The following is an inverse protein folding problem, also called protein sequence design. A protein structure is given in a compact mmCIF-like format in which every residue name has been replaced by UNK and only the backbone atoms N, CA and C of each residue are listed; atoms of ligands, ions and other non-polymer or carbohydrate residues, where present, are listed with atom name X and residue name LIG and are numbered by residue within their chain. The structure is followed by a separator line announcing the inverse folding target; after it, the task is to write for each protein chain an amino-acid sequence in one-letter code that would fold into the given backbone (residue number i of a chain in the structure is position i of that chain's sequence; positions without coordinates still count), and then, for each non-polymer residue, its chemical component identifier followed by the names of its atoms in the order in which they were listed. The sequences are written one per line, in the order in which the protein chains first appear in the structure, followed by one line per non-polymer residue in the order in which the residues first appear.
data_IF_412772837909
#
_entry.id   IF_412772837909
#
_cell.length_a   1.000
_cell.length_b   1.000
_cell.length_c   1.000
_cell.angle_alpha   90.00
_cell.angle_beta   90.00
_cell.angle_gamma   90.00
#
_symmetry.space_group_name_H-M   'P 1'
#
loop_
_entity.id
_entity.type
_entity.pdbx_description
1 polymer ?
#
# COMPACT_ATOMS: atom_id res chain seq x y z
N UNK A 1 -55.18 -24.00 27.06
CA UNK A 1 -55.85 -24.80 26.03
C UNK A 1 -55.50 -25.55 25.32
N UNK A 2 -55.33 -27.00 25.13
CA UNK A 2 -55.31 -27.97 23.43
C UNK A 2 -53.98 -27.61 23.36
N UNK A 3 -52.81 -28.43 23.49
CA UNK A 3 -53.25 -30.35 23.97
C UNK A 3 -52.70 -30.72 22.53
N UNK A 4 -51.63 -31.51 22.32
CA UNK A 4 -51.41 -33.08 21.79
C UNK A 4 -51.73 -33.25 20.19
N UNK A 5 -50.65 -33.61 19.93
CA UNK A 5 -50.27 -35.15 19.49
C UNK A 5 -49.41 -35.78 18.78
N UNK A 6 -48.30 -36.36 19.46
CA UNK A 6 -47.16 -37.34 19.05
C UNK A 6 -47.99 -38.50 17.95
N UNK A 7 -46.84 -38.93 16.72
CA UNK A 7 -46.96 -40.16 16.62
C UNK A 7 -45.78 -41.17 16.10
N UNK A 8 -45.04 -41.39 16.59
CA UNK A 8 -43.89 -42.53 16.33
C UNK A 8 -44.36 -44.21 15.46
N UNK A 9 -43.35 -43.65 14.56
CA UNK A 9 -44.03 -45.35 14.21
C UNK A 9 -42.31 -45.75 13.86
N UNK A 10 -41.78 -47.05 14.33
CA UNK A 10 -40.82 -47.70 13.99
C UNK A 10 -41.23 -48.89 13.28
N UNK A 11 -39.95 -49.47 12.07
CA UNK A 11 -40.02 -50.70 11.80
C UNK A 11 -38.67 -50.43 11.00
N UNK A 12 -37.56 -50.95 11.29
CA UNK A 12 -36.96 -52.78 11.56
C UNK A 12 -36.57 -53.09 10.15
N UNK A 13 -34.72 -53.02 10.29
CA UNK A 13 -34.24 -54.18 9.67
C UNK A 13 -34.22 -54.42 8.19
N UNK A 14 -33.70 -54.70 6.97
CA UNK A 14 -32.79 -56.15 6.62
C UNK A 14 -31.78 -55.92 5.98
N UNK A 15 -30.54 -56.26 6.34
CA UNK A 15 -29.23 -56.89 5.76
C UNK A 15 -29.56 -57.61 4.77
N UNK A 16 -28.42 -57.60 3.69
CA UNK A 16 -28.34 -58.25 2.52
C UNK A 16 -27.19 -58.22 2.43
N UNK A 17 -26.59 -59.28 2.66
CA UNK A 17 -25.03 -59.35 2.08
C UNK A 17 -24.88 -60.27 0.97
N UNK A 18 -24.55 -59.67 -0.03
CA UNK A 18 -23.46 -60.45 -1.33
C UNK A 18 -22.12 -60.25 -1.26
N UNK A 19 -22.02 -61.28 -1.53
CA UNK A 19 -19.88 -61.89 -1.19
C UNK A 19 -19.75 -62.13 -2.71
N UNK A 20 -18.55 -62.09 -2.61
CA UNK A 20 -17.40 -61.96 -4.06
C UNK A 20 -18.13 -62.98 -5.07
N UNK A 21 -16.90 -62.48 -6.09
CA UNK A 21 -15.88 -63.16 -7.28
C UNK A 21 -14.93 -62.46 -7.58
N UNK A 22 -13.98 -62.57 -7.18
CA UNK A 22 -12.67 -62.54 -7.45
C UNK A 22 -12.13 -62.66 -8.78
N UNK A 23 -11.62 -62.55 -10.37
CA UNK A 23 -11.78 -63.00 -11.41
C UNK A 23 -10.55 -61.91 -11.47
N UNK A 24 -9.05 -62.95 -11.42
CA UNK A 24 -7.90 -62.45 -11.77
C UNK A 24 -7.60 -62.62 -13.60
N UNK A 25 -7.23 -61.85 -14.58
CA UNK A 25 -6.33 -62.16 -15.96
C UNK A 25 -5.18 -61.26 -15.72
N UNK A 26 -4.42 -62.06 -15.94
CA UNK A 26 -3.13 -61.01 -16.41
C UNK A 26 -3.05 -60.92 -17.91
N UNK A 27 -1.75 -59.79 -18.17
CA UNK A 27 -1.39 -59.51 -19.09
C UNK A 27 -1.96 -58.85 -20.23
N UNK A 28 -1.22 -57.76 -20.58
CA UNK A 28 -1.30 -57.06 -21.67
C UNK A 28 -0.43 -55.83 -21.56
N UNK A 29 0.81 -55.63 -21.91
CA UNK A 29 1.93 -54.72 -22.50
C UNK A 29 1.85 -53.50 -22.33
N UNK A 30 2.99 -52.74 -21.87
CA UNK A 30 3.64 -51.55 -22.41
C UNK A 30 2.38 -50.46 -23.14
N UNK A 31 1.98 -49.39 -22.76
CA UNK A 31 1.73 -48.09 -22.68
C UNK A 31 2.58 -47.33 -21.72
N UNK A 32 3.73 -46.37 -22.54
CA UNK A 32 4.96 -45.21 -22.05
C UNK A 32 3.47 -44.57 -21.55
N UNK A 33 2.61 -44.37 -20.87
CA UNK A 33 2.11 -43.42 -20.21
C UNK A 33 3.11 -42.43 -19.60
N UNK A 34 3.01 -41.31 -20.76
CA UNK A 34 3.18 -40.21 -20.18
C UNK A 34 2.45 -39.49 -19.25
N UNK A 35 2.73 -39.73 -17.92
CA UNK A 35 1.72 -38.71 -16.90
C UNK A 35 1.43 -37.83 -17.17
N UNK A 36 0.79 -37.10 -17.68
CA UNK A 36 0.29 -35.83 -17.80
C UNK A 36 -0.10 -34.98 -16.03
N UNK A 37 1.34 -34.06 -16.17
CA UNK A 37 1.34 -33.72 -14.69
C UNK A 37 0.30 -32.48 -14.68
N UNK A 38 -0.54 -33.05 -13.68
CA UNK A 38 -2.18 -32.59 -13.13
C UNK A 38 -1.73 -31.19 -13.05
N UNK A 39 -2.15 -30.27 -14.11
CA UNK A 39 -2.23 -28.73 -14.64
C UNK A 39 -2.78 -28.53 -13.33
N UNK A 40 -3.47 -29.27 -11.82
CA UNK A 40 -4.20 -28.33 -11.05
C UNK A 40 -3.41 -28.69 -9.68
N UNK A 41 -1.99 -29.16 -9.98
CA UNK A 41 -1.00 -28.92 -8.63
C UNK A 41 0.02 -28.02 -8.96
N UNK A 42 -0.81 -27.22 -7.82
CA UNK A 42 0.03 -25.30 -7.41
C UNK A 42 1.38 -25.91 -7.70
N UNK A 43 2.52 -26.87 -7.08
CA UNK A 43 3.40 -26.95 -7.21
C UNK A 43 4.14 -27.32 -8.26
N UNK A 44 3.36 -27.62 -9.63
CA UNK A 44 3.81 -27.87 -10.76
C UNK A 44 4.29 -26.40 -11.40
N UNK A 45 5.79 -26.24 -11.93
CA UNK A 45 5.85 -25.51 -13.27
C UNK A 45 4.54 -25.15 -13.74
N UNK A 46 4.31 -24.18 -14.76
CA UNK A 46 2.95 -23.49 -15.83
C UNK A 46 3.58 -24.77 -16.98
N UNK A 47 2.64 -25.55 -17.52
CA UNK A 47 2.84 -26.09 -18.59
C UNK A 47 3.04 -25.60 -19.97
N UNK A 48 4.22 -25.09 -20.92
CA UNK A 48 4.46 -24.67 -21.71
C UNK A 48 3.69 -24.63 -23.22
N UNK A 49 2.86 -25.90 -22.90
CA UNK A 49 2.02 -26.08 -23.83
C UNK A 49 0.56 -25.96 -23.54
N UNK A 50 0.13 -25.66 -22.40
CA UNK A 50 -0.94 -24.64 -22.53
C UNK A 50 -0.85 -23.15 -22.50
N UNK A 51 -1.80 -22.94 -23.16
CA UNK A 51 -2.40 -20.95 -24.01
C UNK A 51 -2.96 -20.88 -22.75
N UNK A 52 -2.27 -19.90 -21.62
CA UNK A 52 -2.94 -19.41 -20.66
C UNK A 52 -3.51 -17.37 -21.39
N UNK A 53 -4.25 -16.86 -20.91
CA UNK A 53 -4.57 -15.88 -20.57
C UNK A 53 -4.82 -14.96 -19.77
N UNK A 54 -4.18 -13.78 -18.94
CA UNK A 54 -4.57 -13.44 -17.90
C UNK A 54 -5.02 -11.95 -18.20
N UNK A 55 -5.95 -11.45 -17.25
CA UNK A 55 -6.60 -10.10 -17.71
C UNK A 55 -5.77 -9.34 -16.33
N UNK A 56 -5.24 -7.78 -16.40
CA UNK A 56 -4.86 -7.19 -15.70
C UNK A 56 -5.15 -6.00 -15.49
N UNK A 57 -5.53 -5.07 -14.39
CA UNK A 57 -5.91 -3.76 -14.28
C UNK A 57 -4.64 -2.48 -13.99
N UNK A 58 -4.89 -1.64 -14.11
CA UNK A 58 -3.72 -0.49 -14.11
C UNK A 58 -2.30 -0.48 -15.09
N UNK A 59 -3.18 -1.05 -16.41
CA UNK A 59 -1.87 -0.28 -17.53
C UNK A 59 -2.07 0.63 -17.59
N UNK A 60 -0.78 1.01 -17.71
CA UNK A 60 -0.63 2.90 -17.96
C UNK A 60 -1.27 2.81 -19.35
N UNK A 61 -2.11 4.31 -18.91
CA UNK A 61 -3.13 4.64 -20.45
C UNK A 61 -1.91 5.42 -21.58
N UNK A 62 -2.60 5.36 -21.99
CA UNK A 62 -1.58 6.08 -23.59
C UNK A 62 -0.86 7.24 -23.38
N UNK A 63 -1.48 8.24 -23.05
CA UNK A 63 -1.13 9.86 -21.82
C UNK A 63 -0.09 9.35 -21.22
N UNK A 64 0.58 8.05 -20.60
CA UNK A 64 1.41 7.89 -20.16
C UNK A 64 2.60 6.82 -20.71
N UNK A 65 3.29 7.74 -21.57
CA UNK A 65 4.24 7.06 -23.13
C UNK A 65 4.83 6.23 -22.49
N UNK A 66 5.84 6.53 -21.58
CA UNK A 66 7.18 5.98 -21.31
C UNK A 66 6.64 4.98 -20.13
N UNK A 67 5.56 5.45 -19.32
CA UNK A 67 5.22 3.86 -18.17
C UNK A 67 4.49 3.03 -19.39
N UNK A 68 3.94 3.44 -20.34
CA UNK A 68 3.22 2.25 -21.11
C UNK A 68 4.11 1.78 -22.16
N UNK A 69 5.59 2.25 -22.65
CA UNK A 69 6.40 1.86 -22.92
C UNK A 69 7.39 1.06 -22.06
N UNK A 70 7.15 0.58 -21.13
CA UNK A 70 7.79 0.13 -20.12
C UNK A 70 6.86 -1.13 -19.70
N UNK A 71 6.05 -0.41 -19.72
CA UNK A 71 5.11 -1.74 -19.81
C UNK A 71 4.89 -2.92 -20.37
N UNK A 72 5.16 -2.33 -21.52
CA UNK A 72 4.99 -3.36 -23.16
C UNK A 72 6.30 -4.46 -23.13
N UNK A 73 7.23 -3.40 -22.66
CA UNK A 73 9.04 -4.49 -22.94
C UNK A 73 8.90 -5.41 -21.79
N UNK A 74 8.53 -4.96 -20.18
CA UNK A 74 7.96 -6.02 -19.29
C UNK A 74 6.92 -6.74 -19.79
N UNK A 75 6.28 -6.99 -20.67
CA UNK A 75 5.55 -7.88 -20.99
C UNK A 75 6.31 -8.75 -22.49
N UNK A 76 6.83 -7.87 -23.24
CA UNK A 76 8.29 -8.54 -24.03
C UNK A 76 8.92 -9.72 -23.22
N UNK A 77 9.97 -9.00 -22.26
CA UNK A 77 10.68 -9.83 -21.76
C UNK A 77 10.28 -11.29 -20.92
N UNK A 78 8.79 -10.79 -20.28
CA UNK A 78 8.32 -12.24 -19.21
C UNK A 78 8.50 -13.07 -20.65
N UNK A 79 7.75 -12.97 -21.50
CA UNK A 79 7.32 -13.70 -22.87
C UNK A 79 8.27 -14.87 -23.74
N UNK A 80 9.68 -13.65 -23.47
CA UNK A 80 10.72 -14.72 -23.54
C UNK A 80 10.50 -15.92 -22.46
N UNK A 81 10.49 -15.73 -21.46
CA UNK A 81 10.45 -17.48 -20.62
C UNK A 81 9.21 -18.19 -20.77
N UNK A 82 7.94 -17.19 -20.89
CA UNK A 82 6.60 -17.68 -20.97
C UNK A 82 6.15 -17.57 -22.42
N UNK A 83 6.49 -17.91 -23.46
CA UNK A 83 5.70 -17.65 -24.83
C UNK A 83 4.28 -18.11 -24.91
N UNK A 84 4.31 -18.79 -24.48
CA UNK A 84 2.18 -19.47 -23.66
C UNK A 84 1.38 -18.55 -23.13
N UNK A 85 1.74 -17.65 -22.23
CA UNK A 85 0.87 -17.15 -21.63
C UNK A 85 1.21 -15.48 -22.25
N UNK A 86 -0.41 -15.23 -22.68
CA UNK A 86 -0.60 -13.89 -23.10
C UNK A 86 -1.08 -12.60 -21.93
N UNK A 87 -0.71 -11.88 -21.55
CA UNK A 87 -1.31 -10.45 -20.74
C UNK A 87 -1.87 -9.37 -21.48
N UNK A 88 -3.59 -9.74 -21.16
CA UNK A 88 -4.33 -8.66 -21.26
C UNK A 88 -4.08 -7.50 -20.54
N UNK A 89 -3.42 -6.05 -20.53
CA UNK A 89 -3.80 -5.21 -19.79
C UNK A 89 -5.09 -4.56 -20.09
N UNK A 90 -5.51 -3.91 -18.71
CA UNK A 90 -6.58 -3.18 -18.89
C UNK A 90 -6.64 -1.86 -17.69
N UNK A 91 -6.60 -0.95 -19.13
CA UNK A 91 -5.77 0.67 -18.48
C UNK A 91 -7.35 1.39 -18.05
N UNK A 92 -6.70 1.81 -16.64
CA UNK A 92 -8.48 2.89 -16.22
C UNK A 92 -8.23 4.05 -16.58
N UNK A 93 -9.47 5.06 -16.54
CA UNK A 93 -9.14 6.70 -16.81
C UNK A 93 -9.32 6.87 -15.08
N UNK A 94 -7.84 8.13 -15.16
CA UNK A 94 -7.79 8.26 -13.63
C UNK A 94 -7.08 7.77 -12.89
N UNK A 95 -7.07 7.79 -11.50
CA UNK A 95 -6.44 6.42 -10.77
C UNK A 95 -6.64 5.05 -10.78
N UNK A 96 -5.87 4.52 -10.48
CA UNK A 96 -5.71 2.87 -10.81
C UNK A 96 -7.00 2.11 -9.72
N UNK A 97 -6.82 2.94 -8.94
CA UNK A 97 -7.90 2.20 -7.47
C UNK A 97 -9.14 3.59 -7.14
N UNK A 98 -10.22 3.99 -7.24
CA UNK A 98 -10.85 4.41 -7.51
C UNK A 98 -12.10 3.94 -5.94
N UNK A 99 -12.00 4.11 -4.65
CA UNK A 99 -12.74 3.35 -3.93
C UNK A 99 -14.58 2.69 -4.04
N UNK A 100 -15.23 3.56 -4.46
CA UNK A 100 -16.38 3.26 -5.12
C UNK A 100 -16.51 2.62 -5.98
N UNK A 101 -15.90 2.70 -7.27
CA UNK A 101 -15.68 1.86 -8.10
C UNK A 101 -15.19 0.36 -7.49
N UNK A 102 -14.40 0.38 -6.87
CA UNK A 102 -13.38 -0.79 -6.53
C UNK A 102 -14.74 -1.81 -5.96
N UNK A 103 -15.06 -1.19 -4.02
CA UNK A 103 -16.59 -1.91 -4.12
C UNK A 103 -17.03 -2.47 -4.72
N UNK A 104 -18.06 -1.64 -5.88
CA UNK A 104 -18.87 -1.90 -6.80
C UNK A 104 -18.56 -3.18 -7.69
N UNK A 105 -16.72 -3.36 -8.19
CA UNK A 105 -16.40 -4.29 -8.98
C UNK A 105 -16.09 -5.59 -7.81
N UNK A 106 -15.30 -5.38 -6.86
CA UNK A 106 -15.78 -6.88 -5.52
C UNK A 106 -16.89 -7.40 -5.76
N UNK A 107 -18.31 -6.39 -5.29
CA UNK A 107 -19.69 -7.08 -5.27
C UNK A 107 -20.04 -7.83 -6.46
N UNK A 108 -19.45 -6.82 -7.35
CA UNK A 108 -20.38 -7.74 -9.08
C UNK A 108 -19.30 -9.05 -9.30
N UNK A 109 -18.09 -9.01 -8.75
CA UNK A 109 -17.23 -9.72 -9.21
C UNK A 109 -16.85 -9.99 -10.44
N UNK A 110 -16.54 -8.54 -11.25
CA UNK A 110 -16.20 -8.08 -12.08
C UNK A 110 -14.34 -7.60 -12.35
N UNK A 111 -13.76 -8.13 -11.12
CA UNK A 111 -12.55 -7.88 -11.47
C UNK A 111 -11.98 -8.16 -12.15
N UNK A 112 -10.87 -8.15 -12.70
CA UNK A 112 -9.82 -8.75 -13.46
C UNK A 112 -8.74 -10.35 -13.08
N UNK A 113 -8.69 -11.03 -13.61
CA UNK A 113 -7.61 -12.14 -13.43
C UNK A 113 -6.79 -11.69 -11.97
N UNK A 114 -6.25 -10.04 -12.57
CA UNK A 114 -4.78 -10.30 -11.36
C UNK A 114 -5.40 -8.67 -11.13
N UNK A 115 -5.65 -7.75 -9.87
CA UNK A 115 -6.20 -6.73 -9.75
C UNK A 115 -5.99 -5.87 -8.88
N UNK A 116 -5.54 -4.76 -8.85
CA UNK A 116 -4.68 -3.77 -7.75
C UNK A 116 -5.37 -3.63 -6.60
N UNK A 117 -4.79 -3.54 -5.70
CA UNK A 117 -5.23 -2.76 -4.44
C UNK A 117 -4.39 -2.03 -3.29
N UNK A 118 -4.69 -1.57 -2.30
CA UNK A 118 -4.18 -1.18 -1.14
C UNK A 118 -3.79 -2.16 0.25
N UNK A 119 -2.99 -2.00 0.65
CA UNK A 119 -2.83 -3.18 1.87
C UNK A 119 -4.12 -3.11 2.89
N UNK A 120 -4.41 -1.78 2.80
CA UNK A 120 -6.12 -1.75 3.79
C UNK A 120 -6.96 -2.01 2.87
N UNK A 121 -6.87 -2.71 2.07
CA UNK A 121 -8.33 -3.36 0.99
C UNK A 121 -8.51 -4.71 1.68
N UNK A 122 -7.54 -5.43 2.08
CA UNK A 122 -7.05 -7.37 2.04
C UNK A 122 -8.35 -7.52 3.15
N UNK A 123 -8.79 -6.83 3.99
CA UNK A 123 -10.20 -7.16 4.75
C UNK A 123 -11.47 -7.04 4.19
N UNK A 124 -11.82 -6.28 3.28
CA UNK A 124 -12.44 -6.17 2.32
C UNK A 124 -13.15 -7.22 1.44
N UNK A 125 -11.82 -7.56 0.40
CA UNK A 125 -11.60 -8.41 -0.28
C UNK A 125 -11.84 -9.81 -0.03
N UNK A 126 -11.58 -9.99 1.44
CA UNK A 126 -11.90 -11.28 1.89
C UNK A 126 -12.97 -11.32 2.22
N UNK A 127 -13.83 -10.54 2.86
CA UNK A 127 -14.92 -10.14 3.17
C UNK A 127 -16.39 -10.38 1.54
N UNK A 128 -16.02 -10.22 0.47
CA UNK A 128 -16.40 -10.66 -0.80
C UNK A 128 -15.80 -11.87 -1.25
N UNK A 129 -15.10 -12.42 -0.85
CA UNK A 129 -14.72 -13.42 -1.64
C UNK A 129 -13.81 -13.23 -2.91
N UNK A 130 -13.05 -12.26 -2.30
CA UNK A 130 -12.43 -11.61 -3.99
C UNK A 130 -11.25 -12.03 -4.17
N UNK A 131 -10.22 -12.84 -3.39
CA UNK A 131 -8.89 -13.21 -3.98
C UNK A 131 -8.98 -14.53 -3.50
N UNK A 132 -7.85 -14.88 -4.33
CA UNK A 132 -7.02 -16.38 -4.00
C UNK A 132 -6.26 -16.51 -2.95
N UNK A 133 -6.03 -17.46 -1.77
CA UNK A 133 -5.26 -17.74 -1.55
C UNK A 133 -3.54 -18.25 -2.56
N UNK A 134 -2.75 -17.73 -2.38
CA UNK A 134 -1.58 -18.00 -3.06
C UNK A 134 -0.74 -18.66 -3.07
N UNK A 135 -1.00 -18.93 -1.31
CA UNK A 135 0.21 -19.70 -0.83
C UNK A 135 0.83 -20.70 -1.15
N UNK A 136 0.04 -21.57 -1.87
CA UNK A 136 0.67 -22.89 -2.50
C UNK A 136 1.10 -22.57 -3.78
N UNK A 137 1.44 -21.60 -4.74
CA UNK A 137 1.17 -21.46 -5.83
C UNK A 137 3.01 -20.17 -5.67
N UNK A 138 3.23 -20.00 -4.58
CA UNK A 138 4.80 -19.00 -4.72
C UNK A 138 5.90 -20.08 -4.40
N UNK A 139 6.44 -19.89 -5.70
CA UNK A 139 7.82 -20.83 -5.80
C UNK A 139 8.99 -20.02 -5.86
N UNK A 140 9.98 -20.62 -5.43
CA UNK A 140 11.63 -20.00 -5.93
C UNK A 140 11.60 -19.59 -7.84
N UNK A 141 10.56 -20.86 -8.53
CA UNK A 141 10.44 -20.44 -10.05
C UNK A 141 9.96 -19.16 -10.27
N UNK A 142 8.62 -18.53 -9.64
CA UNK A 142 7.36 -17.69 -9.47
C UNK A 142 7.93 -16.58 -9.07
N UNK A 143 8.63 -16.47 -7.55
CA UNK A 143 8.67 -15.22 -6.69
C UNK A 143 10.43 -15.54 -6.68
N UNK A 144 11.37 -15.56 -7.39
CA UNK A 144 12.73 -16.36 -6.89
C UNK A 144 13.62 -15.51 -5.37
N UNK A 145 13.19 -14.58 -5.32
CA UNK A 145 13.61 -13.63 -4.17
C UNK A 145 12.62 -13.29 -2.84
N UNK A 146 11.64 -14.03 -2.92
CA UNK A 146 10.38 -13.83 -1.67
C UNK A 146 10.80 -13.35 -0.30
N UNK A 147 11.97 -14.51 -0.24
CA UNK A 147 12.52 -14.21 0.61
C UNK A 147 13.51 -13.41 1.09
N UNK A 148 13.64 -12.38 0.53
CA UNK A 148 14.75 -10.98 0.99
C UNK A 148 13.60 -10.06 0.62
N UNK A 149 12.15 -10.10 0.70
CA UNK A 149 11.46 -9.01 0.13
C UNK A 149 11.03 -8.86 1.84
N UNK A 150 10.92 -7.98 2.70
CA UNK A 150 10.95 -7.65 4.04
C UNK A 150 9.42 -8.15 4.60
N UNK A 151 9.80 -8.94 5.75
CA UNK A 151 8.50 -9.68 6.50
C UNK A 151 7.09 -8.56 6.57
N UNK A 152 7.42 -7.54 7.23
CA UNK A 152 6.44 -6.81 7.43
C UNK A 152 5.58 -6.44 6.11
N UNK A 153 5.97 -6.24 4.95
CA UNK A 153 5.54 -5.96 3.70
C UNK A 153 4.55 -7.14 3.34
N UNK A 154 4.81 -8.35 3.59
CA UNK A 154 4.32 -9.47 2.79
C UNK A 154 3.55 -10.05 4.13
N UNK A 155 3.62 -9.50 5.09
CA UNK A 155 2.56 -9.75 6.33
C UNK A 155 1.69 -8.69 6.49
N UNK A 156 1.58 -7.94 5.91
CA UNK A 156 0.06 -6.66 5.19
C UNK A 156 -0.73 -7.17 4.28
N UNK A 157 -0.43 -8.69 3.61
CA UNK A 157 -1.45 -9.45 2.61
C UNK A 157 -1.63 -10.57 3.21
N UNK A 158 -1.24 -11.10 4.27
CA UNK A 158 -1.29 -12.14 5.34
C UNK A 158 -2.62 -12.05 5.99
N UNK A 159 -3.67 -13.05 5.59
CA UNK A 159 -4.51 -13.18 6.77
C UNK A 159 -4.63 -14.95 6.89
N UNK A 160 -4.64 -15.03 8.28
CA UNK A 160 -4.84 -16.45 9.19
C UNK A 160 -3.31 -17.56 8.35
N UNK A 161 -2.13 -16.84 8.33
CA UNK A 161 -0.87 -17.16 7.91
C UNK A 161 -1.05 -17.68 6.09
N UNK A 162 -2.37 -17.42 5.39
CA UNK A 162 -2.22 -17.54 3.96
C UNK A 162 -2.09 -16.05 3.50
N UNK A 163 -1.15 -16.60 2.16
CA UNK A 163 -0.63 -15.07 1.20
C UNK A 163 -2.14 -14.75 0.15
N UNK A 164 -2.05 -13.58 0.24
CA UNK A 164 -3.53 -13.22 -0.94
C UNK A 164 -3.17 -12.46 -2.07
N UNK A 165 -1.71 -11.92 -2.25
CA UNK A 165 -1.19 -11.20 -3.14
C UNK A 165 0.25 -10.65 -3.13
N UNK A 166 0.86 -10.34 -4.21
CA UNK A 166 2.08 -9.58 -3.93
C UNK A 166 2.53 -8.34 -3.78
N UNK A 167 3.28 -7.51 -3.20
CA UNK A 167 3.26 -6.20 -3.20
C UNK A 167 4.15 -5.80 -4.48
N UNK A 168 3.52 -4.64 -4.87
CA UNK A 168 4.25 -3.72 -5.67
C UNK A 168 5.48 -2.56 -5.45
N UNK A 169 4.56 -2.10 -4.39
CA UNK A 169 5.55 -0.76 -3.80
C UNK A 169 5.13 -0.66 -1.62
N UNK A 170 5.98 -0.19 -1.40
CA UNK A 170 5.79 0.12 -0.25
C UNK A 170 6.72 1.76 0.18
N UNK A 171 5.58 2.05 1.18
CA UNK A 171 6.48 3.75 1.45
C UNK A 171 6.47 3.79 3.04
N UNK A 172 6.89 4.17 3.54
CA UNK A 172 6.89 4.77 4.72
C UNK A 172 6.94 6.24 4.86
N UNK A 173 6.18 7.10 5.63
CA UNK A 173 6.35 8.62 5.28
C UNK A 173 7.69 9.20 6.60
N UNK A 174 7.81 10.28 6.07
CA UNK A 174 8.46 11.46 6.90
C UNK A 174 8.37 12.68 6.15
N UNK A 175 8.86 13.79 6.94
CA UNK A 175 9.33 15.19 7.06
C UNK A 175 9.65 15.35 5.23
N UNK A 176 8.82 16.11 4.64
CA UNK A 176 9.34 16.35 3.21
C UNK A 176 9.18 17.98 3.56
N UNK A 177 10.31 18.90 2.80
CA UNK A 177 10.80 19.89 3.25
C UNK A 177 11.12 20.70 1.90
N UNK A 178 10.46 21.85 1.10
CA UNK A 178 10.70 22.52 0.31
C UNK A 178 12.42 23.22 0.56
N UNK A 179 13.26 23.17 0.19
CA UNK A 179 14.86 23.16 0.51
C UNK A 179 15.13 25.23 0.59
N UNK A 180 14.36 25.44 -0.87
CA UNK A 180 14.43 26.76 -1.34
C UNK A 180 13.99 27.60 0.27
N UNK A 181 12.59 27.66 0.28
CA UNK A 181 12.15 28.16 1.21
C UNK A 181 13.01 28.29 2.76
N UNK A 182 13.54 26.68 3.04
CA UNK A 182 14.60 26.99 3.99
C UNK A 182 15.92 27.76 3.87
N UNK A 183 16.26 27.58 2.66
CA UNK A 183 17.51 28.50 2.96
C UNK A 183 16.92 30.30 3.18
N UNK A 184 15.95 30.47 2.27
CA UNK A 184 15.46 31.73 3.19
C UNK A 184 14.99 31.79 4.11
N UNK A 185 14.58 30.99 4.61
CA UNK A 185 14.58 31.19 5.78
C UNK A 185 15.70 31.27 7.00
N UNK A 186 16.72 30.75 6.22
CA UNK A 186 18.24 30.40 6.85
C UNK A 186 17.82 29.46 7.91
N UNK A 187 17.41 28.16 7.51
CA UNK A 187 17.62 27.25 7.85
C UNK A 187 18.31 26.17 7.21
N UNK A 188 18.94 25.41 7.67
CA UNK A 188 19.84 24.50 6.76
C UNK A 188 18.81 23.02 6.47
N UNK A 189 18.32 23.34 4.84
CA UNK A 189 17.53 22.02 3.86
C UNK A 189 18.68 20.71 4.22
N UNK A 190 19.72 19.92 4.48
CA UNK A 190 20.40 19.42 4.85
C UNK A 190 20.06 18.38 6.14
N UNK A 191 19.47 19.65 6.90
CA UNK A 191 19.11 18.97 8.40
C UNK A 191 17.67 19.45 8.80
N UNK A 192 16.66 18.39 7.74
CA UNK A 192 15.34 18.84 8.71
C UNK A 192 15.46 18.86 10.09
N UNK A 193 13.98 19.23 10.50
CA UNK A 193 13.48 19.00 11.44
C UNK A 193 13.19 17.14 12.18
N UNK A 194 13.58 17.03 13.34
CA UNK A 194 13.73 16.06 13.87
C UNK A 194 12.74 15.38 14.78
N UNK A 195 12.34 16.66 15.56
CA UNK A 195 11.35 16.72 17.15
C UNK A 195 10.19 17.47 15.86
N UNK A 196 8.95 17.51 16.82
CA UNK A 196 7.65 18.21 16.70
C UNK A 196 8.14 19.60 17.44
N UNK A 197 8.58 20.10 17.68
CA UNK A 197 9.16 21.15 18.70
C UNK A 197 10.25 22.18 17.53
N UNK A 198 10.94 21.01 16.90
CA UNK A 198 11.91 21.58 15.56
C UNK A 198 10.80 22.24 14.51
N UNK A 199 9.87 21.37 14.21
CA UNK A 199 9.02 21.82 13.15
C UNK A 199 8.12 22.88 13.00
N UNK A 200 7.65 22.89 14.60
CA UNK A 200 7.04 24.41 15.15
C UNK A 200 8.11 25.43 14.51
N UNK A 201 9.33 25.27 15.42
CA UNK A 201 10.07 26.33 15.09
C UNK A 201 10.54 26.63 13.56
N UNK A 202 10.77 25.43 13.34
CA UNK A 202 11.11 25.78 11.72
C UNK A 202 9.82 26.51 11.03
N UNK A 203 8.57 25.83 11.21
CA UNK A 203 7.40 26.29 10.80
C UNK A 203 7.16 27.94 10.36
N UNK A 204 7.38 28.50 12.06
CA UNK A 204 7.16 29.53 11.96
C UNK A 204 8.28 30.50 11.44
N UNK A 205 9.57 30.25 11.47
CA UNK A 205 10.70 30.55 10.62
C UNK A 205 10.48 31.09 9.26
N UNK A 206 9.49 29.83 8.18
CA UNK A 206 9.14 29.88 7.01
C UNK A 206 7.92 30.81 7.38
N UNK A 207 7.14 30.76 7.73
CA UNK A 207 5.63 31.52 7.76
C UNK A 207 6.02 33.00 8.07
N UNK A 208 7.49 33.49 8.72
CA UNK A 208 7.48 35.22 8.87
C UNK A 208 8.26 35.40 7.16
N UNK A 209 8.24 34.54 6.29
CA UNK A 209 8.79 35.14 4.77
C UNK A 209 7.74 35.99 4.29
N UNK A 210 6.53 35.65 4.81
CA UNK A 210 5.53 36.63 4.29
C UNK A 210 4.61 36.03 2.66
N UNK A 211 4.15 36.92 2.10
CA UNK A 211 3.98 36.50 0.27
C UNK A 211 2.80 35.17 1.00
N UNK A 212 2.11 35.10 1.41
CA UNK A 212 0.77 33.77 1.79
C UNK A 212 1.68 32.29 1.99
N UNK A 213 3.20 32.42 2.43
CA UNK A 213 4.06 31.37 2.61
C UNK A 213 3.18 30.09 4.06
N UNK A 214 3.00 29.15 3.74
CA UNK A 214 3.06 28.52 5.06
C UNK A 214 4.13 27.64 5.89
N UNK A 215 4.96 27.63 6.39
CA UNK A 215 5.49 26.67 7.46
C UNK A 215 5.48 25.69 7.24
N UNK A 216 4.49 24.91 7.53
CA UNK A 216 3.85 23.98 7.76
C UNK A 216 2.05 23.35 7.08
N UNK A 217 1.94 21.90 6.24
CA UNK A 217 1.10 21.77 5.69
C UNK A 217 0.24 20.61 6.86
N UNK A 218 -1.16 20.81 6.81
CA UNK A 218 -1.78 19.71 7.19
C UNK A 218 -3.41 19.34 6.56
N UNK A 219 -3.45 17.95 6.68
CA UNK A 219 -4.43 18.03 5.99
C UNK A 219 -5.70 17.38 7.16
N UNK A 220 -6.84 17.77 6.64
CA UNK A 220 -8.27 17.44 7.29
C UNK A 220 -9.55 17.30 6.84
N UNK A 221 -9.18 16.66 5.37
CA UNK A 221 -10.72 16.33 4.65
C UNK A 221 -10.09 15.20 3.80
N UNK A 222 -10.69 14.57 3.36
CA UNK A 222 -10.51 12.99 2.11
C UNK A 222 -10.16 11.91 2.66
N UNK A 223 -10.47 11.56 3.75
CA UNK A 223 -9.85 10.67 4.74
C UNK A 223 -8.06 10.82 4.67
N UNK A 224 -7.83 11.84 4.36
CA UNK A 224 -5.73 11.93 4.42
C UNK A 224 -5.68 12.93 5.87
N UNK A 225 -6.55 13.24 6.04
CA UNK A 225 -5.90 13.87 8.06
C UNK A 225 -6.37 13.29 8.90
N UNK A 226 -7.54 11.93 8.82
CA UNK A 226 -7.22 10.55 9.70
C UNK A 226 -5.77 10.30 9.39
N UNK A 227 -5.22 9.83 7.89
CA UNK A 227 -4.33 9.41 7.88
C UNK A 227 -3.16 10.03 8.14
N UNK A 228 -2.81 11.42 8.39
CA UNK A 228 -1.66 11.94 8.88
C UNK A 228 -1.89 12.44 10.30
N UNK A 229 -2.98 12.38 11.01
CA UNK A 229 -3.08 11.74 12.69
C UNK A 229 -2.44 10.55 12.58
N UNK A 230 -2.69 9.62 12.24
CA UNK A 230 -2.26 8.42 12.53
C UNK A 230 -0.47 8.66 12.26
N UNK A 231 -0.26 9.18 11.82
CA UNK A 231 1.18 8.99 11.16
C UNK A 231 1.85 9.44 12.47
N UNK A 232 1.63 10.88 12.66
CA UNK A 232 2.11 11.73 14.15
C UNK A 232 1.72 10.59 15.27
N UNK A 233 0.82 10.01 15.66
CA UNK A 233 0.56 9.37 16.78
C UNK A 233 1.52 8.08 16.67
N UNK A 234 1.80 7.67 15.80
CA UNK A 234 2.45 6.59 15.48
C UNK A 234 4.18 6.97 15.84
N UNK A 235 4.37 8.69 14.93
CA UNK A 235 5.86 8.92 15.12
C UNK A 235 5.82 9.53 16.39
N UNK A 236 5.37 9.22 17.50
CA UNK A 236 5.22 9.64 19.15
C UNK A 236 5.08 8.11 20.07
N UNK A 237 4.78 7.28 19.16
CA UNK A 237 4.19 5.85 19.52
C UNK A 237 3.70 5.55 20.37
N UNK A 238 2.37 6.19 19.84
CA UNK A 238 0.83 5.72 20.46
C UNK A 238 0.29 4.66 18.97
N UNK A 239 -1.12 4.38 19.43
CA UNK A 239 -1.61 3.45 18.75
C UNK A 239 -2.75 4.41 18.65
N UNK A 240 -3.50 3.65 16.95
CA UNK A 240 -5.20 4.25 16.51
C UNK A 240 -5.93 3.20 17.26
N UNK A 241 -5.78 1.63 17.17
CA UNK A 241 -6.25 0.59 17.96
C UNK A 241 -5.51 -0.38 18.70
N UNK A 242 -5.86 -1.02 20.14
CA UNK A 242 -5.59 -1.53 20.66
C UNK A 242 -4.47 -2.68 20.55
N UNK A 243 -4.31 -3.48 21.01
CA UNK A 243 -3.16 -4.52 20.40
C UNK A 243 -4.54 -5.63 20.11
N UNK A 244 -5.62 -5.86 20.11
CA UNK A 244 -6.48 -6.52 19.60
C UNK A 244 -7.21 -6.17 18.21
N UNK A 245 -6.84 -4.77 18.55
CA UNK A 245 -8.02 -4.31 17.07
C UNK A 245 -9.27 -4.16 17.07
N UNK A 246 -9.86 -4.21 18.32
CA UNK A 246 -11.05 -3.96 18.38
C UNK A 246 -11.35 -2.96 19.68
N UNK A 247 -10.85 -2.04 19.73
CA UNK A 247 -11.18 -1.05 20.34
C UNK A 247 -10.15 0.23 20.24
N UNK A 248 -10.65 1.06 19.87
CA UNK A 248 -10.02 2.75 20.15
C UNK A 248 -8.78 2.87 21.08
N UNK A 249 -7.34 3.33 20.69
CA UNK A 249 -6.63 3.48 21.57
C UNK A 249 -5.73 5.14 21.11
N UNK A 250 -6.12 5.97 20.43
CA UNK A 250 -5.85 7.24 19.98
C UNK A 250 -6.30 8.29 21.31
N UNK A 251 -7.33 8.17 22.00
CA UNK A 251 -7.81 8.98 23.14
C UNK A 251 -7.03 8.97 24.39
N UNK A 252 -5.86 9.26 23.96
CA UNK A 252 -4.98 9.29 25.14
C UNK A 252 -4.14 10.83 25.20
N UNK A 253 -2.88 10.92 25.99
CA UNK A 253 -2.04 11.72 26.24
C UNK A 253 -1.70 11.85 24.69
N UNK A 254 -0.73 11.07 24.12
CA UNK A 254 -0.24 11.27 22.64
C UNK A 254 -0.97 11.46 21.32
N UNK A 255 -2.73 10.94 21.60
CA UNK A 255 -3.47 12.19 20.38
C UNK A 255 -3.86 13.52 20.83
N UNK A 256 -3.91 13.53 21.96
CA UNK A 256 -3.85 15.01 22.86
C UNK A 256 -2.78 15.75 22.40
N UNK A 257 -1.63 15.33 22.78
CA UNK A 257 -0.22 16.07 22.01
C UNK A 257 -0.57 16.59 20.23
N UNK A 258 -1.09 15.05 19.38
CA UNK A 258 -1.01 15.56 18.20
C UNK A 258 -1.67 17.18 17.70
N UNK A 259 -2.55 16.68 18.57
CA UNK A 259 -3.94 17.99 18.34
C UNK A 259 -3.53 19.48 18.85
N UNK A 260 -2.99 19.25 20.08
CA UNK A 260 -3.05 20.51 20.67
C UNK A 260 -1.96 21.27 20.20
N UNK A 261 -0.65 20.16 19.50
CA UNK A 261 0.44 20.34 18.77
C UNK A 261 0.20 21.51 17.18
N UNK A 262 -1.05 20.44 16.84
CA UNK A 262 -1.83 21.42 15.50
C UNK A 262 -2.31 22.64 15.62
N UNK A 263 -3.23 22.48 17.09
CA UNK A 263 -4.09 23.74 17.48
C UNK A 263 -2.99 24.90 17.55
N UNK A 264 -2.24 24.71 18.14
CA UNK A 264 -0.91 25.65 18.25
C UNK A 264 -0.03 26.29 17.32
N UNK A 265 -0.24 25.35 16.32
CA UNK A 265 0.96 25.92 14.97
C UNK A 265 -0.18 26.41 14.28
N UNK A 266 -1.25 26.03 13.92
CA UNK A 266 -2.39 27.18 13.60
C UNK A 266 -2.63 28.24 13.65
N UNK A 267 -3.55 28.39 15.36
CA UNK A 267 -3.99 29.43 16.18
C UNK A 267 -2.87 30.59 16.98
N UNK A 268 -1.72 29.75 17.87
CA UNK A 268 -0.64 30.30 18.29
C UNK A 268 0.50 31.31 17.75
N UNK A 269 1.13 30.34 16.27
CA UNK A 269 1.85 30.42 15.76
C UNK A 269 2.03 31.15 14.35
N UNK A 270 0.60 31.04 14.02
CA UNK A 270 0.10 31.24 12.40
C UNK A 270 0.92 31.05 11.37
N UNK A 271 1.35 30.00 11.35
CA UNK A 271 2.39 29.05 10.85
C UNK A 271 1.64 28.16 9.62
N UNK A 272 -0.06 28.11 9.73
CA UNK A 272 -0.22 26.93 8.65
C UNK A 272 -0.85 27.74 8.11
N UNK A 273 -1.07 28.56 7.91
CA UNK A 273 -1.75 29.35 6.37
C UNK A 273 -3.05 29.30 7.16
N UNK A 274 -4.28 30.06 6.05
CA UNK A 274 -5.95 30.51 6.82
C UNK A 274 -6.48 29.50 6.42
N UNK A 275 -6.48 28.89 4.89
CA UNK A 275 -6.85 27.87 4.03
C UNK A 275 -6.84 25.93 4.53
N UNK A 276 -7.80 25.76 5.56
CA UNK A 276 -8.23 24.55 5.72
C UNK A 276 -8.56 23.90 5.15
N UNK A 277 -9.36 22.33 5.74
CA UNK A 277 -9.94 21.22 4.90
C UNK A 277 -9.59 20.70 3.56
N UNK A 278 -8.12 21.12 3.99
CA UNK A 278 -7.04 19.95 2.63
C UNK A 278 -6.84 18.84 2.33
N UNK A 279 -6.55 18.39 1.45
CA UNK A 279 -6.85 16.79 1.03
C UNK A 279 -6.04 16.55 0.10
N UNK A 280 -5.45 15.25 -0.11
CA UNK A 280 -4.18 15.11 -1.01
C UNK A 280 -3.93 15.94 -2.50
N UNK A 281 -3.28 16.42 -2.72
CA UNK A 281 -3.24 17.20 -3.90
C UNK A 281 -2.95 18.48 -3.56
N UNK A 282 -3.57 19.02 -2.46
CA UNK A 282 -3.32 20.43 -2.36
C UNK A 282 -2.12 20.83 -1.51
N UNK A 283 -1.67 20.01 -0.80
CA UNK A 283 -0.19 20.46 -0.71
C UNK A 283 0.57 19.79 -1.60
N UNK A 284 0.68 19.07 -2.02
CA UNK A 284 1.44 19.34 -3.67
C UNK A 284 1.40 20.21 -3.89
N UNK A 285 0.28 20.87 -4.41
CA UNK A 285 0.08 21.84 -5.38
C UNK A 285 1.04 23.04 -4.34
N UNK A 286 1.18 23.33 -3.39
CA UNK A 286 1.04 24.30 -2.33
C UNK A 286 3.25 24.39 -2.12
N UNK A 287 3.29 23.16 -2.01
CA UNK A 287 4.71 22.78 -2.04
C UNK A 287 5.57 22.79 -3.63
N UNK A 288 4.98 22.56 -4.64
CA UNK A 288 5.39 22.58 -6.14
C UNK A 288 5.76 23.92 -6.10
N UNK A 289 4.41 25.20 -5.41
CA UNK A 289 5.04 26.18 -5.87
C UNK A 289 5.37 27.42 -4.89
N UNK A 290 6.58 26.63 -4.04
CA UNK A 290 6.95 27.52 -2.99
C UNK A 290 5.91 28.23 -2.37
N UNK A 291 4.89 28.09 -1.87
CA UNK A 291 3.92 28.50 -0.91
C UNK A 291 3.58 27.33 0.77
N UNK A 292 4.78 26.15 0.81
CA UNK A 292 4.38 25.73 1.80
C UNK A 292 5.89 24.84 1.96
N UNK A 293 6.50 25.28 3.25
CA UNK A 293 7.59 24.56 3.75
C UNK A 293 7.81 23.23 3.79
N UNK A 294 7.23 22.29 4.68
CA UNK A 294 7.26 20.93 5.08
C UNK A 294 5.74 20.59 5.34
N UNK A 295 5.27 19.71 4.86
CA UNK A 295 4.53 18.51 5.35
C UNK A 295 4.92 17.13 5.44
N UNK A 296 4.24 16.27 6.00
CA UNK A 296 4.47 14.71 6.35
C UNK A 296 3.99 13.90 4.83
N UNK A 297 4.91 13.14 4.30
CA UNK A 297 4.58 12.91 2.94
C UNK A 297 5.17 11.33 2.83
N UNK A 298 4.65 10.49 1.66
CA UNK A 298 5.47 9.15 0.98
C UNK A 298 5.88 9.69 0.17
N UNK A 299 7.13 9.32 -0.35
CA UNK A 299 8.35 9.27 -1.38
C UNK A 299 7.55 9.63 -2.84
N UNK A 300 6.32 9.07 -2.99
CA UNK A 300 6.23 8.56 -4.06
C UNK A 300 5.24 10.67 -4.58
N UNK A 301 5.30 11.02 -3.79
CA UNK A 301 4.37 12.50 -3.50
C UNK A 301 5.42 13.45 -4.65
N UNK A 302 6.80 13.24 -4.33
CA UNK A 302 7.72 13.41 -4.89
C UNK A 302 7.98 13.77 -6.70
N UNK A 303 7.54 12.27 -6.61
CA UNK A 303 7.23 11.94 -8.49
C UNK A 303 6.36 12.70 -9.17
N UNK A 304 5.28 12.90 -8.02
CA UNK A 304 3.59 13.28 -8.74
C UNK A 304 4.39 14.60 -8.60
N UNK A 305 4.48 15.79 -7.99
CA UNK A 305 5.00 16.99 -8.12
C UNK A 305 5.80 17.62 -9.18
N UNK A 306 6.83 15.99 -9.33
CA UNK A 306 7.72 16.55 -10.63
C UNK A 306 6.76 16.36 -11.86
N UNK A 307 5.79 15.36 -11.90
CA UNK A 307 5.49 14.67 -13.36
C UNK A 307 4.30 15.39 -13.44
N UNK A 308 3.34 15.58 -12.48
CA UNK A 308 2.15 16.25 -12.78
C UNK A 308 2.13 17.55 -12.38
N UNK A 309 2.83 18.40 -11.53
CA UNK A 309 2.57 19.87 -11.29
C UNK A 309 3.85 21.01 -12.04
N UNK A 310 4.68 20.15 -12.30
CA UNK A 310 5.73 20.56 -12.97
C UNK A 310 7.13 21.06 -12.31
N UNK A 311 7.13 20.41 -11.09
CA UNK A 311 8.10 20.92 -9.61
C UNK A 311 9.36 19.97 -10.17
N UNK A 312 10.71 20.49 -9.44
CA UNK A 312 11.74 20.35 -9.85
C UNK A 312 12.05 19.08 -8.62
N UNK A 313 12.72 17.92 -8.75
CA UNK A 313 13.64 17.16 -7.99
C UNK A 313 14.61 18.14 -6.80
N UNK A 314 15.31 19.20 -7.46
CA UNK A 314 16.38 19.76 -6.49
C UNK A 314 15.33 20.27 -5.17
N UNK A 315 13.99 20.89 -5.54
CA UNK A 315 13.58 21.94 -4.29
C UNK A 315 13.39 21.07 -3.22
N UNK A 316 13.35 19.31 -3.30
CA UNK A 316 12.81 18.97 -2.45
C UNK A 316 14.29 18.49 -1.52
N UNK A 317 13.84 18.07 -0.25
CA UNK A 317 14.40 17.38 1.00
C UNK A 317 13.48 16.44 1.19
N UNK A 318 14.12 15.57 2.02
CA UNK A 318 13.24 14.62 3.11
C UNK A 318 14.19 13.84 4.59
N UNK A 319 13.10 14.05 5.18
CA UNK A 319 13.89 13.80 6.90
C UNK A 319 13.16 12.76 7.02
N UNK A 320 13.34 11.80 8.36
CA UNK A 320 12.98 10.99 8.80
C UNK A 320 11.07 11.42 9.66
N UNK A 321 10.75 10.83 9.71
CA UNK A 321 9.28 11.76 10.52
C UNK A 321 9.52 12.30 11.79
N UNK A 322 9.29 13.51 12.31
CA UNK A 322 9.64 13.89 13.32
C UNK A 322 9.14 12.93 14.76
N UNK A 323 9.99 13.14 15.69
CA UNK A 323 9.53 11.77 16.83
C UNK A 323 10.28 10.43 16.82
N UNK A 324 10.13 9.66 15.40
CA UNK A 324 10.99 8.59 14.87
C UNK A 324 11.19 7.57 15.93
N UNK A 325 9.83 7.55 16.73
CA UNK A 325 9.12 6.19 17.15
C UNK A 325 8.62 4.86 16.36
N UNK A 326 7.99 5.26 15.38
CA UNK A 326 7.41 4.47 14.46
C UNK A 326 7.16 5.49 13.09
N UNK A 327 7.31 4.56 11.93
CA UNK A 327 6.61 5.60 10.74
C UNK A 327 5.22 4.80 10.46
N UNK A 328 4.26 5.41 9.48
CA UNK A 328 3.27 4.44 8.90
C UNK A 328 3.71 4.52 7.92
N UNK A 329 3.43 2.64 7.73
CA UNK A 329 3.64 1.85 6.75
C UNK A 329 2.25 1.44 5.69
N UNK A 330 2.46 1.96 4.44
CA UNK A 330 1.56 1.62 3.42
C UNK A 330 1.68 1.04 2.41
N UNK A 331 1.00 0.91 1.17
CA UNK A 331 1.49 -0.07 0.06
C UNK A 331 0.57 -0.31 -0.61
N UNK A 332 1.38 -0.89 -1.73
CA UNK A 332 0.03 -1.18 -3.12
C UNK A 332 0.46 -2.86 -3.48
N UNK A 333 -0.07 -3.28 -3.64
CA UNK A 333 -0.51 -5.31 -3.91
C UNK A 333 -1.62 -5.03 -5.28
N UNK A 334 -0.81 -6.60 -5.77
CA UNK A 334 -1.93 -7.11 -6.70
C UNK A 334 -2.28 -8.34 -6.10
N UNK A 335 -3.61 -8.58 -6.07
CA UNK A 335 -4.43 -9.57 -5.38
C UNK A 335 -4.73 -10.35 -6.83
N UNK A 336 -5.08 -11.82 -6.64
CA UNK A 336 -5.64 -12.79 -8.02
C UNK A 336 -6.71 -12.75 -7.56
N UNK A 337 -7.77 -12.88 -8.80
CA UNK A 337 -9.24 -13.19 -8.50
C UNK A 337 -9.53 -14.52 -8.06
N UNK A 338 -10.45 -14.60 -7.09
CA UNK A 338 -10.73 -16.15 -6.73
C UNK A 338 -11.72 -16.58 -7.38
N UNK A 339 -11.12 -18.40 -7.58
CA UNK A 339 -11.94 -19.19 -9.03
C UNK A 339 -11.81 -19.18 -10.16
N UNK A 340 -10.27 -18.52 -10.28
CA UNK A 340 -9.70 -18.60 -11.45
C UNK A 340 -9.17 -20.13 -11.65
N UNK A 341 -8.99 -20.45 -13.33
CA UNK A 341 -8.39 -22.04 -13.40
C UNK A 341 -6.83 -22.06 -12.93
N UNK A 342 -5.83 -22.88 -12.05
CA UNK A 342 -4.85 -22.89 -11.87
C UNK A 342 -3.61 -22.50 -12.38
N UNK A 343 -3.80 -23.30 -13.99
CA UNK A 343 -2.95 -22.28 -14.78
C UNK A 343 -2.82 -20.79 -14.67
N UNK A 344 -4.45 -19.84 -14.41
CA UNK A 344 -4.06 -18.49 -14.27
C UNK A 344 -3.14 -18.05 -13.42
N UNK A 345 -3.86 -18.96 -12.36
CA UNK A 345 -2.98 -18.71 -10.86
C UNK A 345 -1.50 -18.74 -10.99
N UNK A 346 -1.17 -19.74 -11.50
CA UNK A 346 0.36 -20.04 -12.07
C UNK A 346 0.95 -18.48 -13.02
N UNK A 347 0.35 -18.35 -14.04
CA UNK A 347 1.03 -16.97 -15.04
C UNK A 347 0.86 -16.05 -14.17
N UNK A 348 -0.50 -15.46 -13.15
CA UNK A 348 -0.54 -14.69 -12.39
C UNK A 348 0.59 -14.22 -11.57
N UNK A 349 0.82 -15.08 -10.64
CA UNK A 349 2.10 -15.54 -9.82
C UNK A 349 3.65 -15.49 -10.36
N UNK A 350 3.73 -15.93 -11.59
CA UNK A 350 4.85 -15.67 -11.73
C UNK A 350 5.26 -14.11 -12.39
N UNK A 351 4.22 -13.47 -13.51
CA UNK A 351 4.35 -12.27 -14.07
C UNK A 351 4.35 -11.19 -12.34
N UNK A 352 3.92 -11.63 -11.67
CA UNK A 352 3.94 -10.67 -10.38
C UNK A 352 5.45 -10.66 -10.12
N UNK A 353 5.91 -11.69 -9.76
CA UNK A 353 7.07 -11.97 -9.14
C UNK A 353 8.08 -11.42 -10.01
N UNK A 354 7.81 -12.04 -11.93
CA UNK A 354 8.89 -11.41 -12.75
C UNK A 354 8.70 -9.34 -12.44
N UNK A 355 7.89 -9.04 -12.84
CA UNK A 355 7.30 -7.61 -12.92
C UNK A 355 7.55 -6.87 -11.83
N UNK A 356 7.34 -7.67 -10.08
CA UNK A 356 7.35 -6.80 -9.13
C UNK A 356 8.25 -7.15 -7.72
N UNK A 357 8.67 -8.24 -8.01
CA UNK A 357 9.43 -9.18 -6.87
C UNK A 357 10.83 -9.61 -7.27
N UNK A 358 11.36 -9.15 -8.72
CA UNK A 358 12.47 -9.19 -8.96
C UNK A 358 13.85 -8.11 -8.95
N UNK A 359 14.82 -8.48 -8.32
CA UNK A 359 15.69 -7.03 -8.36
C UNK A 359 16.49 -7.51 -9.53
N UNK A 360 16.21 -5.85 -10.27
CA UNK A 360 16.91 -5.93 -11.66
C UNK A 360 15.82 -6.19 -12.54
N UNK A 361 14.83 -6.57 -12.58
CA UNK A 361 13.61 -6.79 -13.63
C UNK A 361 12.46 -6.16 -13.38
N UNK A 362 11.63 -5.99 -13.97
CA UNK A 362 10.41 -5.40 -14.23
C UNK A 362 10.61 -4.17 -13.66
N UNK A 363 9.86 -3.61 -12.28
CA UNK A 363 10.16 -2.03 -12.07
C UNK A 363 11.56 -1.74 -11.26
N UNK A 364 12.08 -2.75 -11.02
CA UNK A 364 13.90 -2.73 -10.30
C UNK A 364 14.64 -2.97 -11.42
N UNK A 365 14.64 -2.27 -13.06
CA UNK A 365 15.19 -2.39 -13.94
C UNK A 365 15.80 -1.08 -14.00
N UNK A 366 16.05 -0.66 -12.80
CA UNK A 366 16.68 0.97 -12.90
C UNK A 366 17.47 1.45 -14.67
N UNK A 367 18.07 0.63 -15.13
CA UNK A 367 19.10 1.25 -16.27
C UNK A 367 17.89 1.66 -17.48
N UNK A 368 16.78 0.30 -17.59
CA UNK A 368 16.00 0.79 -18.20
C UNK A 368 14.94 1.54 -17.95
N UNK A 369 14.68 2.23 -16.84
CA UNK A 369 14.03 2.95 -16.44
C UNK A 369 14.51 4.21 -17.09
N UNK A 370 15.52 4.75 -16.48
CA UNK A 370 16.49 5.48 -16.46
C UNK A 370 16.42 5.37 -18.66
N UNK A 371 16.84 5.17 -19.52
CA UNK A 371 16.58 4.77 -20.74
C UNK A 371 15.22 5.63 -21.04
N UNK A 372 14.16 5.02 -20.37
CA UNK A 372 13.04 5.19 -20.78
C UNK A 372 12.16 6.32 -20.60
N UNK A 373 12.97 7.57 -19.63
CA UNK A 373 12.53 8.64 -19.26
C UNK A 373 12.49 8.97 -17.75
N UNK A 374 12.03 7.79 -17.30
CA UNK A 374 11.46 7.38 -15.87
C UNK A 374 12.11 7.88 -14.78
N UNK A 375 11.90 8.17 -13.80
CA UNK A 375 12.16 8.89 -12.61
C UNK A 375 12.80 7.43 -11.23
N UNK A 376 14.39 7.77 -11.66
CA UNK A 376 14.58 6.72 -10.82
C UNK A 376 15.96 7.52 -9.82
N UNK A 377 16.04 7.10 -8.28
CA UNK A 377 16.35 7.74 -7.62
C UNK A 377 15.46 8.18 -5.74
N UNK A 378 13.94 8.12 -6.28
CA UNK A 378 13.52 8.17 -4.94
C UNK A 378 13.94 7.41 -4.29
N UNK A 379 13.84 7.90 -2.77
CA UNK A 379 14.07 7.35 -1.09
C UNK A 379 12.68 6.22 -0.90
N UNK A 380 13.46 4.79 -1.01
CA UNK A 380 12.34 3.62 -1.22
C UNK A 380 12.67 2.77 -0.09
N UNK A 381 12.09 3.32 0.83
CA UNK A 381 12.07 2.01 2.26
C UNK A 381 11.85 0.72 2.05
N UNK A 382 13.00 -0.13 2.96
CA UNK A 382 13.04 -1.37 2.91
C UNK A 382 12.02 -2.30 2.21
N UNK A 383 11.66 -2.29 0.67
CA UNK A 383 11.04 -3.54 0.01
C UNK A 383 11.70 -4.70 0.37
N UNK A 384 12.97 -4.43 -0.12
CA UNK A 384 14.43 -5.85 -0.37
C UNK A 384 15.05 -5.66 0.76
N UNK A 385 15.62 -7.00 1.84
CA UNK A 385 16.38 -7.20 2.71
C UNK A 385 17.58 -7.26 2.38
N UNK A 386 19.10 -7.63 3.35
CA UNK A 386 20.18 -8.28 2.87
C UNK A 386 20.38 -7.81 1.53
N UNK A 387 21.29 -8.92 1.44
CA UNK A 387 22.13 -8.40 0.00
C UNK A 387 21.55 -7.68 -1.34
N UNK A 388 19.91 -8.15 -1.40
CA UNK A 388 19.10 -7.73 -2.36
C UNK A 388 18.94 -6.30 -2.06
N UNK A 389 18.53 -5.90 -1.34
CA UNK A 389 18.55 -4.18 -1.00
C UNK A 389 20.03 -3.53 -1.13
N UNK A 390 20.88 -4.02 -0.66
CA UNK A 390 22.42 -3.46 -0.99
C UNK A 390 22.33 -3.44 -2.27
N UNK A 391 22.57 -4.22 -3.16
CA UNK A 391 22.27 -3.87 -4.66
C UNK A 391 21.48 -3.44 -5.43
N UNK A 392 19.95 -3.57 -4.91
CA UNK A 392 19.04 -2.50 -5.64
C UNK A 392 19.30 -1.22 -5.04
N UNK A 393 19.76 -0.65 -4.13
CA UNK A 393 20.41 0.73 -3.33
C UNK A 393 21.14 0.87 -4.58
N UNK A 394 22.55 0.03 -4.67
CA UNK A 394 23.58 0.86 -5.18
C UNK A 394 23.00 0.97 -6.78
N UNK A 395 22.22 0.29 -7.66
CA UNK A 395 21.77 0.66 -8.69
C UNK A 395 21.01 1.49 -8.78
N UNK A 396 19.92 1.82 -8.11
CA UNK A 396 19.03 2.81 -7.94
C UNK A 396 20.17 3.94 -7.99
N UNK A 397 20.73 4.13 -7.35
CA UNK A 397 21.87 5.76 -6.84
C UNK A 397 22.33 5.55 -8.10
N UNK A 398 23.26 4.63 -8.62
CA UNK A 398 24.09 4.38 -10.42
C UNK A 398 23.25 4.98 -11.35
N UNK A 399 22.14 4.33 -11.38
CA UNK A 399 20.90 4.89 -12.53
C UNK A 399 20.06 6.45 -12.02
N UNK A 400 20.58 7.37 -10.82
CA UNK A 400 19.50 8.28 -10.75
C UNK A 400 19.59 9.79 -11.14
N UNK A 401 18.46 9.71 -11.60
CA UNK A 401 17.87 11.01 -12.33
C UNK A 401 17.72 12.01 -11.73
N UNK A 402 18.10 12.10 -10.75
CA UNK A 402 17.29 12.94 -9.20
C UNK A 402 18.53 13.14 -8.56
N UNK A 403 18.58 14.26 -7.69
CA UNK A 403 19.66 14.35 -6.25
C UNK A 403 19.41 13.89 -5.63
N UNK A 404 19.74 12.45 -5.29
CA UNK A 404 19.69 11.35 -4.41
C UNK A 404 20.63 12.07 -2.74
N UNK A 405 21.38 12.93 -2.86
CA UNK A 405 22.09 13.41 -1.58
C UNK A 405 20.94 14.43 -0.71
N UNK A 406 20.00 15.14 -1.55
CA UNK A 406 18.89 15.12 -0.52
C UNK A 406 18.12 14.47 -0.01
N UNK A 407 17.32 13.41 -0.14
CA UNK A 407 16.95 12.37 0.67
C UNK A 407 17.74 11.47 1.79
N UNK A 408 19.20 11.87 1.50
CA UNK A 408 20.09 10.86 2.19
C UNK A 408 19.47 11.12 4.00
N UNK A 409 19.45 12.10 4.61
CA UNK A 409 18.75 11.86 6.09
C UNK A 409 17.66 11.38 5.88
N UNK A 410 16.85 10.73 5.29
CA UNK A 410 15.59 10.09 5.07
C UNK A 410 16.17 8.46 5.20
N UNK A 411 17.43 8.40 4.15
CA UNK A 411 17.56 6.83 3.96
C UNK A 411 18.72 6.69 5.21
N UNK A 412 19.43 7.57 5.66
CA UNK A 412 20.04 6.73 6.47
C UNK A 412 19.65 6.66 7.93
N UNK A 413 18.51 7.47 8.20
CA UNK A 413 18.19 7.09 9.34
C UNK A 413 16.61 6.71 9.54
N UNK A 414 16.40 4.79 9.03
CA UNK A 414 15.16 4.27 8.83
C UNK A 414 14.42 4.18 10.77
N UNK A 415 13.52 4.41 10.21
CA UNK A 415 12.51 4.84 11.72
C UNK A 415 12.04 2.79 11.37
N UNK A 416 11.10 2.17 12.57
CA UNK A 416 10.44 1.17 12.51
C UNK A 416 9.04 1.15 11.93
N UNK A 417 8.91 0.79 10.89
CA UNK A 417 7.69 0.46 10.23
C UNK A 417 6.33 0.05 11.19
N UNK A 418 5.64 0.86 11.00
CA UNK A 418 4.06 0.30 11.75
C UNK A 418 2.58 0.53 10.73
N UNK A 419 1.91 -0.85 10.43
CA UNK A 419 1.06 -1.10 9.44
C UNK A 419 -0.21 -0.04 9.78
N UNK A 420 -1.12 0.40 8.90
CA UNK A 420 -2.06 1.05 8.90
C UNK A 420 -3.22 0.41 9.87
N UNK A 421 -4.17 0.69 10.64
CA UNK A 421 -4.99 0.27 11.34
C UNK A 421 -6.10 -0.80 10.53
N UNK A 422 -6.62 -1.57 11.43
CA UNK A 422 -8.27 -2.50 10.80
C UNK A 422 -9.16 -1.64 10.20
N UNK A 423 -9.72 -1.77 9.38
CA UNK A 423 -10.40 -0.26 8.59
C UNK A 423 -9.92 0.92 8.60
N UNK A 424 -9.23 1.35 8.26
CA UNK A 424 -7.97 2.62 7.76
C UNK A 424 -8.92 3.37 7.72
N UNK A 425 -9.65 2.99 5.78
CA UNK A 425 -10.52 4.43 5.28
C UNK A 425 -11.21 4.82 6.31
N UNK A 426 -12.35 3.90 7.08
CA UNK A 426 -13.56 4.37 7.64
C UNK A 426 -12.90 5.15 8.57
N UNK A 427 -11.98 4.74 9.86
CA UNK A 427 -11.17 5.44 11.13
C UNK A 427 -10.44 6.34 10.23
N UNK A 428 -10.00 6.62 9.26
CA UNK A 428 -9.52 7.76 8.41
C UNK A 428 -10.62 9.14 8.14
N UNK A 429 -11.36 8.60 8.23
CA UNK A 429 -12.93 9.28 7.60
C UNK A 429 -13.06 9.84 9.18
N UNK A 430 -13.28 9.02 10.28
CA UNK A 430 -13.45 9.70 11.41
C UNK A 430 -12.93 10.65 12.25
N UNK A 431 -11.12 10.30 12.10
CA UNK A 431 -10.54 11.05 12.70
C UNK A 431 -10.63 12.30 11.97
N UNK A 432 -10.81 12.67 10.87
CA UNK A 432 -10.72 14.17 9.54
C UNK A 432 -11.70 15.05 10.46
N UNK A 433 -12.54 14.12 11.23
CA UNK A 433 -13.62 15.35 11.96
C UNK A 433 -12.50 16.06 13.18
N UNK A 434 -11.70 15.13 13.99
CA UNK A 434 -10.98 16.12 14.75
C UNK A 434 -9.89 16.57 13.82
N UNK A 435 -8.91 16.51 12.77
CA UNK A 435 -7.86 17.27 12.20
C UNK A 435 -8.68 18.68 12.14
N UNK A 436 -10.35 18.21 11.26
CA UNK A 436 -10.99 19.51 10.70
C UNK A 436 -11.19 20.81 11.68
N UNK A 437 -11.50 20.07 13.09
CA UNK A 437 -11.76 20.63 14.01
C UNK A 437 -10.93 21.57 14.76
N UNK A 438 -9.58 21.17 15.06
CA UNK A 438 -8.51 21.78 15.17
C UNK A 438 -8.64 22.56 14.47
N UNK A 439 -8.41 22.32 13.01
CA UNK A 439 -7.44 23.61 12.56
C UNK A 439 -8.68 24.83 12.05
N UNK A 440 -10.23 24.49 11.87
CA UNK A 440 -10.83 25.22 11.51
C UNK A 440 -11.85 26.30 12.70
N UNK A 441 -11.69 25.61 14.14
CA UNK A 441 -12.23 26.28 15.21
C UNK A 441 -10.90 26.56 16.03
N UNK A 442 -11.15 27.65 16.69
CA UNK A 442 -10.05 28.09 17.23
C UNK A 442 -10.20 27.92 18.96
N UNK A 443 -11.77 27.96 19.42
CA UNK A 443 -12.45 27.24 20.51
C UNK A 443 -12.18 25.85 20.23
N UNK A 444 -11.77 25.22 19.76
CA UNK A 444 -12.11 23.68 19.38
C UNK A 444 -11.94 22.59 20.90
N UNK A 445 -12.69 22.13 21.44
CA UNK A 445 -12.13 21.15 22.69
C UNK A 445 -11.90 19.77 21.53
N UNK A 446 -10.33 19.93 22.33
CA UNK A 446 -9.58 18.84 22.06
C UNK A 446 -10.00 17.54 22.41
N UNK A 447 -10.11 17.77 23.80
CA UNK A 447 -11.06 16.57 24.52
C UNK A 447 -12.16 15.59 24.14
N UNK A 448 -13.08 17.28 23.38
CA UNK A 448 -14.02 16.47 23.18
C UNK A 448 -14.69 15.86 21.81
N UNK A 449 -13.80 16.56 21.24
CA UNK A 449 -13.63 16.02 19.14
C UNK A 449 -12.76 14.48 19.68
N UNK A 450 -11.79 13.95 20.07
CA UNK A 450 -11.32 12.96 20.77
C UNK A 450 -12.34 11.59 20.91
N UNK A 451 -12.51 12.45 22.09
CA UNK A 451 -13.96 11.47 22.97
C UNK A 451 -15.01 11.10 21.45
N UNK A 452 -15.37 12.06 21.17
CA UNK A 452 -16.06 11.45 19.95
C UNK A 452 -15.50 11.10 19.05
N UNK A 453 -14.94 11.26 18.26
CA UNK A 453 -14.30 10.22 17.28
C UNK A 453 -13.85 8.44 18.20
N UNK A 454 -13.06 8.44 19.19
CA UNK A 454 -12.99 7.11 20.06
C UNK A 454 -14.40 6.63 20.03
N UNK A 455 -15.44 6.82 20.25
CA UNK A 455 -16.89 6.49 20.40
C UNK A 455 -17.63 6.28 18.50
N UNK A 456 -17.45 6.86 18.30
CA UNK A 456 -17.13 6.49 16.30
C UNK A 456 -16.83 5.40 15.95
N UNK A 457 -15.16 5.05 16.68
CA UNK A 457 -14.69 4.10 16.27
C UNK A 457 -14.79 3.06 16.34
N UNK A 458 -14.66 3.16 18.27
CA UNK A 458 -15.26 1.97 18.96
C UNK A 458 -16.37 1.25 18.18
N UNK A 459 -17.70 1.89 18.37
CA UNK A 459 -18.64 1.32 17.09
C UNK A 459 -18.19 0.56 15.58
N UNK A 460 -17.76 1.36 15.07
CA UNK A 460 -17.03 0.62 13.90
C UNK A 460 -16.52 -0.73 13.72
N UNK A 461 -15.46 -0.86 15.08
CA UNK A 461 -15.15 -1.86 15.06
C UNK A 461 -15.87 -2.80 16.43
N UNK A 462 -16.92 -3.10 16.60
CA UNK A 462 -17.91 -4.07 17.31
C UNK A 462 -18.54 -4.67 16.23
N UNK A 463 -19.13 -3.82 15.13
CA UNK A 463 -19.80 -4.26 14.04
C UNK A 463 -18.47 -5.23 13.09
N UNK A 464 -17.81 -6.24 13.44
CA UNK A 464 -16.93 -7.14 13.13
C UNK A 464 -17.38 -8.95 12.75
#
# INVERSE_FOLDING_TARGET
MRAVLLRRCRHASAATLLVLTLTACAAGEGGDGTRSEDSSDPTTLLDPKTKVTITIDCMPPAAKAAELKEWKEDVAEFNRTYPNVTIEGRSTPGQCLEPPRFTAMLEAKSQPDVFYTYFTDLPQVLAEDGAQDISAYVHPWSVPLLKDINPDVLDSLRYRGRLYGLPTSNYTMGLLINRKLFEDAGLDPDAPPRTWEEVRAAAKKIAALGGGVSGFGEYSAGNTGGWHFTAQLYSLGGDIVDVSGTRAAFNNHLGKQVAKNLHAMRWEDDSMGKTQRLKWGDLQQRIATDKLGMFLAAPDDIAYMVQELGAKYENFGMGPIPGSRNTLVGGNNYMIKQGISPDKIKAAVAWLGFKFATAGKGQFDWARAKADGLPVGLPQPNFWLGRTKAKDDAARVEHATMPVANFKTFMDNPVPGKAEPPKAQEIYKILDSVMSGVLTDEDADVDKLLATAEAKVNRLLADQ
#
